data_IF_419671483034
#
_entry.id   IF_419671483034
#
_cell.length_a   1.000
_cell.length_b   1.000
_cell.length_c   1.000
_cell.angle_alpha   90.00
_cell.angle_beta   90.00
_cell.angle_gamma   90.00
#
_symmetry.space_group_name_H-M   'P 1'
#
loop_
_entity.id
_entity.type
_entity.pdbx_description
1 polymer ?
#
# COMPACT_ATOMS: atom_id res chain seq x y z
N UNK A 1 0.98 18.82 2.31
CA UNK A 1 2.07 18.86 3.46
C UNK A 1 3.69 18.94 2.83
N UNK A 2 4.55 19.50 2.88
CA UNK A 2 5.89 19.46 2.60
C UNK A 2 6.85 18.43 3.21
N UNK A 3 7.69 18.00 2.33
CA UNK A 3 7.98 16.89 2.90
C UNK A 3 9.00 16.37 4.16
N UNK A 4 8.14 15.87 5.21
CA UNK A 4 8.73 14.85 6.12
C UNK A 4 10.49 14.42 6.02
N UNK A 5 10.86 14.07 4.77
CA UNK A 5 11.62 12.86 4.40
C UNK A 5 12.68 13.38 3.04
N UNK A 6 13.67 13.47 3.13
CA UNK A 6 14.65 14.26 2.63
C UNK A 6 14.85 13.58 1.50
N UNK A 7 14.20 11.62 1.26
CA UNK A 7 14.40 11.45 0.13
C UNK A 7 12.62 10.88 -0.05
N UNK A 8 12.61 11.28 -1.86
CA UNK A 8 11.68 10.92 -2.11
C UNK A 8 11.75 10.12 -3.66
N UNK A 9 10.90 9.19 -3.29
CA UNK A 9 11.47 8.16 -4.61
C UNK A 9 11.03 8.75 -6.14
N UNK A 10 11.70 9.26 -7.26
CA UNK A 10 11.26 9.90 -8.54
C UNK A 10 9.98 9.08 -8.71
N UNK A 11 8.90 10.49 -9.34
CA UNK A 11 7.92 9.81 -9.30
C UNK A 11 7.33 9.19 -10.66
N UNK A 12 8.30 8.98 -11.31
CA UNK A 12 7.93 7.60 -13.05
C UNK A 12 8.25 6.39 -12.18
N UNK A 13 9.38 6.18 -11.04
CA UNK A 13 9.51 4.96 -10.51
C UNK A 13 8.20 4.89 -9.54
N UNK A 14 7.25 5.63 -9.00
CA UNK A 14 6.62 5.71 -8.04
C UNK A 14 5.59 4.89 -9.24
N UNK A 15 5.28 5.95 -10.66
CA UNK A 15 4.35 5.45 -11.43
C UNK A 15 4.19 3.50 -11.85
N UNK A 16 5.21 3.37 -12.17
CA UNK A 16 6.02 2.10 -12.81
C UNK A 16 5.40 0.61 -11.07
N UNK A 17 5.29 1.36 -10.15
CA UNK A 17 5.84 -0.04 -9.04
C UNK A 17 4.16 0.31 -8.88
N UNK A 18 3.29 1.05 -8.73
CA UNK A 18 1.63 0.73 -8.45
C UNK A 18 1.53 0.22 -9.62
N UNK A 19 1.26 0.50 -10.90
CA UNK A 19 0.84 -0.06 -12.17
C UNK A 19 1.67 -1.98 -12.14
N UNK A 20 2.80 -1.84 -11.78
CA UNK A 20 3.15 -3.55 -11.83
C UNK A 20 2.67 -4.37 -10.36
N UNK A 21 2.48 -3.43 -9.72
CA UNK A 21 1.45 -4.34 -8.40
C UNK A 21 -0.31 -4.71 -8.61
N UNK A 22 -0.44 -3.26 -9.35
CA UNK A 22 -1.96 -3.90 -9.55
C UNK A 22 -2.12 -4.31 -10.99
N UNK A 23 -1.19 -4.75 -12.23
CA UNK A 23 -1.19 -6.28 -13.17
C UNK A 23 -1.03 -6.78 -12.49
N UNK A 24 -0.54 -6.87 -11.31
CA UNK A 24 -0.15 -8.86 -11.02
C UNK A 24 -1.18 -8.87 -10.13
N UNK A 25 -1.87 -8.00 -9.38
CA UNK A 25 -2.99 -8.37 -8.77
C UNK A 25 -4.24 -8.35 -9.96
N UNK A 26 -4.39 -8.28 -10.29
CA UNK A 26 -5.66 -8.13 -11.78
C UNK A 26 -5.25 -9.64 -12.49
N UNK A 27 -4.36 -9.88 -12.70
CA UNK A 27 -3.37 -11.30 -13.27
C UNK A 27 -3.55 -12.59 -12.71
N UNK A 28 -3.16 -12.18 -11.15
CA UNK A 28 -3.02 -13.57 -10.14
C UNK A 28 -4.46 -13.61 -9.44
N UNK A 29 -5.53 -12.46 -9.33
CA UNK A 29 -6.23 -13.01 -8.05
C UNK A 29 -7.91 -12.70 -9.33
N UNK A 30 -8.31 -14.23 -8.87
CA UNK A 30 -9.69 -14.30 -9.37
C UNK A 30 -10.81 -12.37 -9.62
N UNK A 31 -11.49 -12.53 -10.29
CA UNK A 31 -12.55 -11.35 -10.27
C UNK A 31 -13.54 -11.07 -9.53
N UNK A 32 -13.74 -11.87 -8.13
CA UNK A 32 -14.30 -12.18 -7.38
C UNK A 32 -13.66 -11.65 -6.08
N UNK A 33 -12.11 -11.51 -6.66
CA UNK A 33 -11.27 -11.67 -5.23
C UNK A 33 -11.59 -9.90 -4.69
N UNK A 34 -11.33 -9.82 -3.48
CA UNK A 34 -11.17 -8.23 -2.72
C UNK A 34 -9.45 -7.21 -3.03
N UNK A 35 -9.84 -6.56 -4.21
CA UNK A 35 -8.57 -5.97 -4.93
C UNK A 35 -7.90 -5.03 -3.22
N UNK A 36 -6.64 -5.05 -4.07
CA UNK A 36 -6.16 -3.59 -3.05
C UNK A 36 -6.50 -2.44 -3.23
N UNK A 37 -6.94 -2.09 -4.21
CA UNK A 37 -7.81 -1.03 -4.44
C UNK A 37 -8.87 -0.71 -3.96
N UNK A 38 -10.18 -1.90 -3.22
CA UNK A 38 -10.89 -1.92 -2.09
C UNK A 38 -10.55 -1.29 -0.47
N UNK A 39 -9.38 -1.74 -0.79
CA UNK A 39 -8.71 -1.16 1.05
C UNK A 39 -9.63 0.54 1.15
N UNK A 40 -10.72 0.22 1.95
CA UNK A 40 -11.03 1.67 2.80
C UNK A 40 -10.12 1.27 4.34
N UNK A 41 -9.79 2.71 4.26
CA UNK A 41 -9.70 3.45 5.82
C UNK A 41 -10.42 4.13 6.43
N UNK A 42 -10.97 3.73 7.89
CA UNK A 42 -11.74 4.21 8.52
C UNK A 42 -10.88 6.05 8.82
N UNK A 43 -9.87 6.36 8.69
CA UNK A 43 -8.86 7.45 9.35
C UNK A 43 -7.75 7.33 8.52
N UNK A 44 -7.85 8.31 7.17
CA UNK A 44 -6.30 7.53 6.65
C UNK A 44 -5.34 9.16 7.21
N UNK A 45 -4.86 9.39 8.74
CA UNK A 45 -4.14 9.49 8.66
C UNK A 45 -2.66 10.01 8.06
N UNK A 46 -2.10 9.23 7.17
CA UNK A 46 -0.95 9.38 6.68
C UNK A 46 -1.49 9.75 4.71
N UNK A 47 -0.42 10.30 4.24
CA UNK A 47 -0.31 10.56 2.90
C UNK A 47 -0.25 8.63 2.50
N UNK A 48 -0.83 8.35 1.15
CA UNK A 48 -0.61 6.91 0.52
C UNK A 48 0.89 6.99 -0.08
N UNK A 49 1.51 6.01 0.05
CA UNK A 49 2.88 5.26 0.14
C UNK A 49 2.63 4.29 -1.22
N UNK A 50 3.87 3.84 -1.80
CA UNK A 50 4.03 2.97 -3.40
C UNK A 50 3.34 1.42 -2.72
N UNK A 51 3.13 1.16 -1.33
CA UNK A 51 2.45 -0.18 -0.76
C UNK A 51 0.88 -0.09 -0.72
N UNK A 52 0.47 -1.02 -1.42
CA UNK A 52 -1.00 -1.12 -1.59
C UNK A 52 -1.54 -1.60 -0.10
N UNK A 53 -2.68 -1.30 -0.30
CA UNK A 53 -3.52 -0.97 1.32
C UNK A 53 -3.89 -1.78 1.87
N UNK A 54 -3.73 -3.15 1.83
CA UNK A 54 -3.89 -4.91 2.34
C UNK A 54 -1.98 -4.99 3.11
N UNK A 55 -1.06 -4.72 2.00
CA UNK A 55 0.23 -4.96 2.66
C UNK A 55 0.34 -3.80 3.59
N UNK A 56 0.23 -2.38 3.13
CA UNK A 56 0.65 -1.40 4.19
C UNK A 56 -0.36 -2.53 5.68
N UNK A 57 -1.65 -2.23 5.97
CA UNK A 57 -1.96 -2.89 6.86
C UNK A 57 -1.74 -4.02 7.56
N UNK A 58 -0.98 -5.03 6.75
CA UNK A 58 -0.22 -6.40 7.10
C UNK A 58 1.23 -6.23 8.00
N UNK A 59 1.78 -4.90 7.00
CA UNK A 59 2.82 -4.15 7.92
C UNK A 59 2.52 -3.61 9.70
N UNK A 60 1.61 -3.25 9.66
CA UNK A 60 1.05 -2.20 10.68
C UNK A 60 0.61 -3.20 11.89
N UNK A 61 0.16 -4.38 11.52
CA UNK A 61 -0.49 -5.75 12.26
C UNK A 61 0.63 -5.86 12.80
N UNK A 62 1.73 -6.55 11.96
CA UNK A 62 3.09 -7.39 11.84
C UNK A 62 3.79 -6.54 13.22
N UNK A 63 3.65 -5.24 13.07
CA UNK A 63 4.70 -4.19 13.91
C UNK A 63 3.87 -3.81 15.36
N UNK A 64 2.65 -4.31 15.39
CA UNK A 64 1.74 -4.19 16.95
C UNK A 64 2.70 -4.57 17.71
N UNK A 65 2.17 -4.13 19.27
CA UNK A 65 2.87 -5.26 20.24
C UNK A 65 2.06 -6.25 20.58
N UNK A 66 0.67 -6.52 20.36
CA UNK A 66 -0.66 -7.41 20.19
C UNK A 66 -0.02 -8.49 19.52
N UNK A 67 0.81 -8.07 18.62
CA UNK A 67 1.07 -8.93 17.78
C UNK A 67 2.64 -10.17 18.11
N UNK A 68 3.50 -9.32 18.29
CA UNK A 68 4.93 -9.40 18.25
C UNK A 68 4.93 -10.63 19.86
N UNK A 69 4.98 -11.34 20.07
CA UNK A 69 5.04 -12.30 21.23
C UNK A 69 6.53 -12.31 21.89
#
# INVERSE_FOLDING_TARGET
MKGKYKRQIKSDLEGKITSYIRDREDKCLSEFASKSDDGLRRQQKYTDDIRAKYSRDADRIAHTRAYSI
#
